data_IF_472495603468
#
_entry.id   IF_472495603468
#
_cell.length_a   1.000
_cell.length_b   1.000
_cell.length_c   1.000
_cell.angle_alpha   90.00
_cell.angle_beta   90.00
_cell.angle_gamma   90.00
#
_symmetry.space_group_name_H-M   'P 1'
#
loop_
_entity.id
_entity.type
_entity.pdbx_description
1 polymer ?
#
# COMPACT_ATOMS: atom_id res chain seq x y z
N UNK A 1 1.50 -11.51 8.54
CA UNK A 1 1.97 -10.96 7.26
C UNK A 1 1.86 -11.98 5.63
N UNK A 2 1.42 -11.49 5.09
CA UNK A 2 1.27 -12.44 3.89
C UNK A 2 2.52 -12.67 3.12
N UNK A 3 2.60 -14.04 2.87
CA UNK A 3 3.80 -14.63 2.50
C UNK A 3 3.56 -14.46 0.52
N UNK A 4 2.49 -15.15 0.34
CA UNK A 4 2.06 -15.02 -1.16
C UNK A 4 0.58 -15.11 -1.74
N UNK A 5 0.55 -14.45 -3.05
CA UNK A 5 -0.48 -13.97 -3.66
C UNK A 5 -0.98 -15.03 -4.72
N UNK A 6 -1.78 -15.44 -5.24
CA UNK A 6 -2.54 -16.03 -6.93
C UNK A 6 -3.23 -14.86 -6.93
N UNK A 7 -3.85 -14.27 -8.58
CA UNK A 7 -4.41 -14.18 -8.71
C UNK A 7 -5.13 -14.83 -10.02
N UNK A 8 -6.17 -14.64 -10.46
CA UNK A 8 -6.37 -15.58 -11.94
C UNK A 8 -7.36 -14.93 -12.61
N UNK A 9 -7.26 -14.28 -13.65
CA UNK A 9 -8.63 -13.66 -13.80
C UNK A 9 -9.69 -12.77 -13.42
N UNK A 10 -8.34 -11.70 -12.43
CA UNK A 10 -8.99 -10.72 -11.97
C UNK A 10 -8.27 -9.45 -12.02
N UNK A 11 -8.98 -8.78 -12.48
CA UNK A 11 -8.77 -7.50 -13.01
C UNK A 11 -7.90 -7.22 -14.21
N UNK A 12 -6.77 -6.82 -14.30
CA UNK A 12 -5.88 -7.05 -15.06
C UNK A 12 -5.18 -7.71 -15.30
N UNK A 13 -5.19 -8.82 -14.57
CA UNK A 13 -4.74 -9.77 -14.52
C UNK A 13 -5.37 -11.26 -14.75
N UNK A 14 -3.98 -11.83 -16.14
CA UNK A 14 -5.04 -12.98 -16.95
C UNK A 14 -4.34 -14.23 -15.60
N UNK A 15 -3.05 -14.17 -14.98
CA UNK A 15 -2.36 -14.95 -13.89
C UNK A 15 -1.71 -14.47 -13.49
N UNK A 16 -1.25 -14.29 -12.23
CA UNK A 16 -0.50 -13.57 -11.47
C UNK A 16 -0.26 -14.93 -10.21
N UNK A 17 1.21 -15.04 -9.79
CA UNK A 17 1.58 -15.08 -8.18
C UNK A 17 2.78 -14.23 -7.97
N UNK A 18 2.63 -13.96 -6.87
CA UNK A 18 3.88 -13.04 -6.40
C UNK A 18 3.65 -13.61 -4.86
N UNK A 19 5.52 -14.09 -4.23
CA UNK A 19 6.35 -14.44 -3.37
C UNK A 19 6.54 -13.31 -2.88
N UNK A 20 6.47 -12.63 -1.78
CA UNK A 20 6.65 -11.69 -0.71
C UNK A 20 8.02 -11.96 0.10
N UNK A 21 8.50 -10.76 0.13
CA UNK A 21 9.43 -10.56 1.83
C UNK A 21 8.77 -10.44 2.69
N UNK A 22 9.17 -10.71 4.09
CA UNK A 22 8.92 -10.58 5.08
C UNK A 22 9.12 -9.23 5.72
N UNK A 23 9.87 -8.93 4.66
CA UNK A 23 10.34 -7.23 4.96
C UNK A 23 10.15 -6.12 4.08
N UNK A 24 10.77 -6.04 2.95
CA UNK A 24 9.95 -4.91 2.33
C UNK A 24 9.69 -5.35 0.48
N UNK A 25 8.68 -5.02 -0.03
CA UNK A 25 8.44 -5.44 -1.29
C UNK A 25 8.19 -3.94 -1.93
N UNK A 26 8.30 -4.25 -3.17
CA UNK A 26 8.50 -2.58 -4.18
C UNK A 26 7.74 -2.90 -5.78
N UNK A 27 6.72 -2.96 -5.64
CA UNK A 27 5.92 -3.29 -6.81
C UNK A 27 6.08 -2.10 -8.01
N UNK A 28 6.83 -2.61 -8.66
CA UNK A 28 7.02 -1.25 -9.71
C UNK A 28 6.43 -1.62 -11.27
N UNK A 29 6.18 -0.63 -12.31
CA UNK A 29 5.64 -1.02 -13.17
C UNK A 29 5.15 0.63 -13.98
N UNK A 30 4.92 0.29 -15.26
CA UNK A 30 4.01 1.43 -15.80
C UNK A 30 2.72 1.98 -15.22
N UNK A 31 2.18 3.18 -15.81
CA UNK A 31 0.66 2.94 -15.79
C UNK A 31 -0.38 2.07 -15.83
N UNK A 32 -0.95 1.55 -15.60
CA UNK A 32 -2.30 0.69 -15.79
C UNK A 32 -1.89 -0.39 -15.71
N UNK A 33 -0.60 -0.63 -15.33
CA UNK A 33 -0.32 -2.41 -15.30
C UNK A 33 -0.09 -3.18 -13.87
N UNK A 34 -1.82 -2.47 -13.16
CA UNK A 34 -2.40 -2.89 -11.98
C UNK A 34 -1.75 -3.24 -10.36
N UNK A 35 -0.46 -1.75 -10.10
CA UNK A 35 0.31 -2.12 -9.44
C UNK A 35 -1.01 -1.64 -8.46
N UNK A 36 -1.78 -0.75 -7.86
CA UNK A 36 -2.84 -0.27 -6.99
C UNK A 36 -4.19 -1.28 -6.80
N UNK A 37 -4.08 -2.57 -8.04
CA UNK A 37 -5.09 -3.54 -7.77
C UNK A 37 -4.54 -4.76 -7.08
N UNK A 38 -2.98 -4.68 -7.17
CA UNK A 38 -2.48 -5.28 -6.72
C UNK A 38 -1.90 -5.79 -5.48
N UNK A 39 -1.90 -4.51 -4.74
CA UNK A 39 -2.09 -3.77 -3.38
C UNK A 39 -3.28 -4.00 -2.53
N UNK A 40 -4.22 -3.41 -3.17
CA UNK A 40 -5.89 -3.89 -2.88
C UNK A 40 -5.91 -5.21 -2.82
N UNK A 41 -5.75 -6.13 -3.87
CA UNK A 41 -6.14 -7.65 -3.69
C UNK A 41 -5.59 -7.95 -2.04
N UNK A 42 -4.15 -7.89 -1.96
CA UNK A 42 -3.25 -8.29 -0.83
C UNK A 42 -3.82 -7.54 0.33
N UNK A 43 -4.39 -6.34 0.37
CA UNK A 43 -4.65 -5.55 1.43
C UNK A 43 -6.29 -6.06 2.10
N UNK A 44 -7.10 -6.45 1.09
CA UNK A 44 -8.26 -6.66 1.09
C UNK A 44 -8.12 -8.42 1.76
N UNK A 45 -7.41 -9.24 0.87
CA UNK A 45 -7.37 -10.46 1.63
C UNK A 45 -6.73 -10.23 3.05
N UNK A 46 -5.93 -9.37 3.29
CA UNK A 46 -5.21 -8.99 4.49
C UNK A 46 -6.37 -8.37 5.61
N UNK A 47 -7.59 -8.19 5.33
CA UNK A 47 -8.12 -7.19 6.10
C UNK A 47 -9.90 -7.52 6.17
N UNK A 48 -10.22 -8.69 5.40
CA UNK A 48 -11.42 -9.22 5.19
C UNK A 48 -11.82 -9.40 6.66
N UNK A 49 -11.24 -10.36 6.85
CA UNK A 49 -11.28 -11.04 8.22
C UNK A 49 -11.82 -9.78 9.30
N UNK A 50 -10.76 -9.33 9.61
CA UNK A 50 -11.51 -8.12 10.68
C UNK A 50 -13.10 -8.33 11.12
N UNK A 51 -13.91 -8.19 10.01
CA UNK A 51 -15.22 -8.48 10.21
C UNK A 51 -15.55 -9.60 11.18
N UNK A 52 -14.83 -10.47 11.27
CA UNK A 52 -15.12 -11.60 12.05
C UNK A 52 -14.44 -12.03 13.49
N UNK A 53 -13.78 -10.96 13.60
CA UNK A 53 -13.38 -10.59 14.95
C UNK A 53 -14.16 -10.95 16.05
N UNK A 54 -13.79 -11.66 17.43
CA UNK A 54 -14.61 -12.22 18.00
C UNK A 54 -15.37 -13.02 18.46
N UNK A 55 -16.03 -13.81 16.99
CA UNK A 55 -16.75 -15.24 17.03
C UNK A 55 -16.14 -16.20 17.12
N UNK A 56 -16.10 -16.93 17.42
CA UNK A 56 -15.26 -18.45 18.41
C UNK A 56 -15.88 -19.72 17.29
N UNK A 57 -16.45 -19.71 16.34
CA UNK A 57 -16.69 -20.37 15.01
C UNK A 57 -16.69 -19.50 13.91
N UNK A 58 -16.92 -19.39 12.95
CA UNK A 58 -16.95 -18.66 12.16
C UNK A 58 -17.70 -19.20 10.82
N UNK A 59 -18.71 -19.66 10.17
CA UNK A 59 -19.24 -20.87 9.29
C UNK A 59 -18.13 -19.96 7.48
N UNK A 60 -18.83 -21.26 6.86
CA UNK A 60 -17.88 -20.70 5.18
C UNK A 60 -18.74 -19.45 4.57
N UNK A 61 -20.53 -19.53 4.73
CA UNK A 61 -20.98 -18.18 4.77
C UNK A 61 -20.79 -16.97 5.45
N UNK A 62 -20.20 -16.76 6.20
CA UNK A 62 -19.74 -15.55 6.80
C UNK A 62 -18.17 -15.18 6.36
N UNK A 63 -17.28 -16.30 6.12
CA UNK A 63 -16.28 -15.70 5.57
C UNK A 63 -16.25 -15.38 3.97
N UNK A 64 -17.29 -16.03 3.14
CA UNK A 64 -17.95 -15.48 1.88
C UNK A 64 -18.84 -14.18 2.12
N UNK A 65 -19.03 -13.76 3.18
CA UNK A 65 -19.51 -12.16 2.89
C UNK A 65 -18.89 -11.14 3.37
N UNK A 66 -18.21 -11.62 4.24
CA UNK A 66 -17.06 -10.75 4.62
C UNK A 66 -15.93 -10.25 3.30
N UNK A 67 -15.67 -11.84 2.60
CA UNK A 67 -14.54 -11.15 1.51
C UNK A 67 -15.31 -10.23 0.55
N UNK A 68 -16.28 -11.20 0.55
CA UNK A 68 -17.21 -10.47 -0.74
C UNK A 68 -17.56 -8.88 -0.49
N UNK A 69 -17.97 -8.81 0.31
CA UNK A 69 -17.92 -7.28 0.82
C UNK A 69 -16.97 -6.07 0.91
N UNK A 70 -15.84 -6.77 1.39
CA UNK A 70 -14.34 -5.94 1.42
C UNK A 70 -13.63 -5.91 -0.19
N UNK A 71 -13.97 -6.75 -0.81
CA UNK A 71 -13.66 -6.75 -2.06
C UNK A 71 -14.14 -5.84 -3.43
N UNK A 72 -15.61 -6.02 -2.90
CA UNK A 72 -16.93 -4.85 -3.63
C UNK A 72 -16.57 -3.69 -2.77
N UNK A 73 -16.43 -3.16 -1.70
CA UNK A 73 -16.23 -2.02 -1.05
C UNK A 73 -14.72 -1.73 -1.09
N UNK A 74 -13.71 -2.23 -1.32
CA UNK A 74 -11.73 -2.16 -2.12
C UNK A 74 -12.24 -1.36 -3.25
N UNK A 75 -12.45 -1.97 -4.56
CA UNK A 75 -12.52 -1.97 -5.72
C UNK A 75 -13.34 -1.52 -6.32
N UNK A 76 -14.29 -1.31 -5.67
CA UNK A 76 -15.78 -0.46 -5.94
C UNK A 76 -16.54 -0.92 -7.64
N UNK A 77 -16.26 -1.72 -7.74
CA UNK A 77 -16.64 -2.72 -9.00
C UNK A 77 -18.05 -1.53 -9.55
N UNK A 78 -18.30 -1.29 -11.23
CA UNK A 78 -19.42 -1.14 -12.03
C UNK A 78 -20.76 -1.65 -11.13
N UNK A 79 -21.85 -1.28 -10.40
CA UNK A 79 -22.88 -1.59 -10.09
C UNK A 79 -22.61 -2.52 -8.54
N UNK A 80 -21.58 -2.26 -8.07
CA UNK A 80 -21.03 -3.04 -6.81
C UNK A 80 -21.35 -4.85 -7.03
N UNK A 81 -20.77 -4.93 -8.51
CA UNK A 81 -21.02 -6.68 -9.06
C UNK A 81 -19.64 -7.10 -8.78
N UNK A 82 -19.14 -8.34 -7.93
CA UNK A 82 -18.33 -8.93 -7.68
C UNK A 82 -17.71 -9.20 -8.90
N UNK A 83 -18.77 -9.93 -9.92
CA UNK A 83 -18.11 -10.31 -10.95
C UNK A 83 -17.58 -9.35 -12.42
N UNK A 84 -18.30 -8.12 -11.90
CA UNK A 84 -16.96 -7.41 -12.61
C UNK A 84 -15.58 -6.82 -12.48
N UNK A 85 -14.86 -7.77 -11.42
CA UNK A 85 -13.56 -7.37 -10.88
C UNK A 85 -13.19 -8.71 -11.96
N UNK A 86 -13.77 -9.39 -12.69
CA UNK A 86 -12.98 -10.41 -13.63
C UNK A 86 -12.33 -9.45 -14.90
N UNK A 87 -10.98 -10.24 -15.05
CA UNK A 87 -10.31 -9.91 -16.16
C UNK A 87 -11.31 -9.89 -17.40
N UNK A 88 -10.59 -9.36 -18.58
CA UNK A 88 -11.63 -8.52 -19.36
C UNK A 88 -11.50 -9.95 -20.49
N UNK A 89 -12.27 -10.86 -20.72
CA UNK A 89 -12.09 -11.84 -21.64
C UNK A 89 -13.39 -12.98 -21.38
N UNK A 90 -13.29 -14.23 -22.57
CA UNK A 90 -14.08 -14.58 -21.94
C UNK A 90 -14.96 -15.44 -20.36
N UNK A 91 -15.86 -15.80 -20.94
CA UNK A 91 -16.67 -16.12 -19.28
C UNK A 91 -15.67 -17.50 -18.99
N UNK A 92 -15.92 -16.98 -17.23
CA UNK A 92 -14.89 -18.17 -16.91
C UNK A 92 -15.06 -17.65 -15.10
N UNK A 93 -13.90 -18.21 -14.63
CA UNK A 93 -14.27 -17.80 -13.55
C UNK A 93 -12.77 -17.02 -12.85
N UNK A 94 -13.30 -16.66 -12.02
CA UNK A 94 -11.76 -15.57 -11.37
C UNK A 94 -11.54 -16.57 -9.49
N UNK A 95 -10.15 -16.43 -9.56
CA UNK A 95 -9.99 -17.26 -8.69
C UNK A 95 -8.78 -16.43 -7.62
N UNK A 96 -8.81 -16.35 -6.52
CA UNK A 96 -7.29 -15.80 -5.75
C UNK A 96 -7.46 -16.87 -4.63
N UNK A 97 -5.84 -16.56 -4.29
CA UNK A 97 -5.49 -16.83 -2.64
C UNK A 97 -4.52 -16.38 -2.04
N UNK A 98 -4.77 -16.47 -1.23
CA UNK A 98 -3.44 -16.01 -0.34
C UNK A 98 -2.98 -16.72 1.17
N UNK A 99 -1.34 -17.00 0.68
CA UNK A 99 -0.94 -17.50 1.98
C UNK A 99 -0.08 -16.89 2.99
N UNK A 100 -0.37 -17.02 4.29
CA UNK A 100 0.05 -16.37 5.68
C UNK A 100 1.23 -17.43 6.06
N UNK A 101 2.16 -17.01 7.28
CA UNK A 101 2.96 -18.27 7.51
C UNK A 101 2.29 -19.65 8.04
N UNK A 102 1.27 -19.52 8.60
CA UNK A 102 0.52 -20.55 9.01
C UNK A 102 -0.74 -20.96 8.42
N UNK A 103 -1.48 -20.05 8.08
CA UNK A 103 -2.91 -19.87 7.29
C UNK A 103 -2.78 -19.59 5.67
N UNK A 104 -3.87 -20.18 5.62
CA UNK A 104 -4.44 -19.45 3.95
C UNK A 104 -5.88 -19.27 4.01
N UNK A 105 -6.26 -18.72 2.63
CA UNK A 105 -7.64 -18.22 1.94
C UNK A 105 -7.64 -19.14 0.52
N UNK A 106 -8.47 -19.08 0.13
CA UNK A 106 -8.85 -19.48 -1.42
C UNK A 106 -9.98 -19.29 -1.26
N UNK A 107 -10.45 -18.33 -2.60
CA UNK A 107 -12.35 -18.35 -3.26
C UNK A 107 -12.21 -18.18 -4.54
N UNK A 108 -13.06 -18.43 -5.26
CA UNK A 108 -13.90 -18.31 -6.63
C UNK A 108 -14.85 -17.13 -6.99
N UNK A 109 -14.89 -16.41 -8.17
CA UNK A 109 -16.42 -16.23 -8.63
C UNK A 109 -16.75 -15.88 -10.16
N UNK A 110 -17.91 -16.02 -10.19
CA UNK A 110 -17.64 -15.88 -12.22
C UNK A 110 -18.44 -14.56 -12.82
N UNK A 111 -18.73 -14.80 -13.88
CA UNK A 111 -18.56 -13.35 -14.88
C UNK A 111 -20.11 -12.72 -13.99
N UNK A 112 -21.09 -13.56 -13.28
CA UNK A 112 -22.39 -12.89 -12.74
C UNK A 112 -22.68 -12.99 -11.50
N UNK A 113 -21.38 -13.45 -10.68
CA UNK A 113 -21.41 -13.31 -9.39
C UNK A 113 -21.47 -12.14 -8.81
N UNK A 114 -22.63 -12.16 -7.52
CA UNK A 114 -22.76 -10.98 -6.54
C UNK A 114 -21.55 -11.44 -5.37
N UNK A 115 -21.74 -12.40 -4.93
CA UNK A 115 -20.75 -12.83 -4.21
C UNK A 115 -19.94 -13.79 -4.38
N UNK A 116 -18.56 -14.11 -3.77
CA UNK A 116 -17.58 -15.02 -3.69
C UNK A 116 -18.35 -16.51 -3.66
N UNK A 117 -17.49 -17.27 -4.38
CA UNK A 117 -17.76 -18.82 -4.55
C UNK A 117 -16.90 -19.93 -4.08
N UNK A 118 -17.06 -21.25 -3.76
CA UNK A 118 -15.39 -22.40 -3.46
C UNK A 118 -14.49 -21.11 -2.61
N UNK A 119 -14.97 -20.81 -1.45
CA UNK A 119 -14.42 -20.59 -0.47
C UNK A 119 -13.61 -22.05 -0.01
N UNK A 120 -12.17 -21.65 0.84
CA UNK A 120 -11.46 -22.34 1.42
C UNK A 120 -10.76 -22.03 2.12
N UNK A 121 -10.73 -22.14 3.81
CA UNK A 121 -9.98 -21.66 4.74
C UNK A 121 -8.93 -22.75 5.26
N UNK A 122 -7.78 -22.17 5.91
CA UNK A 122 -6.72 -23.02 6.71
C UNK A 122 -6.76 -22.29 7.92
N UNK A 123 -7.62 -21.66 9.15
CA UNK A 123 -7.10 -20.91 9.85
C UNK A 123 -7.08 -19.41 10.09
N UNK A 124 -7.80 -19.12 8.72
CA UNK A 124 -7.60 -18.05 7.97
C UNK A 124 -8.72 -16.69 8.81
N UNK A 125 -9.74 -17.13 9.32
CA UNK A 125 -10.15 -16.56 10.63
C UNK A 125 -9.45 -16.05 11.36
N UNK A 126 -8.56 -16.64 12.09
CA UNK A 126 -7.85 -16.71 13.25
C UNK A 126 -6.45 -15.44 12.41
N UNK A 127 -6.92 -14.77 11.46
CA UNK A 127 -5.60 -14.14 11.49
C UNK A 127 -5.87 -12.86 11.61
N UNK A 128 -5.13 -12.54 13.28
CA UNK A 128 -5.23 -11.22 13.57
C UNK A 128 -4.68 -10.13 13.48
N UNK A 129 -3.65 -9.83 12.76
CA UNK A 129 -3.14 -8.90 12.20
C UNK A 129 -4.06 -7.90 11.34
N UNK A 130 -3.60 -6.63 11.43
CA UNK A 130 -4.22 -5.59 11.53
C UNK A 130 -3.32 -5.02 10.03
N UNK A 131 -3.74 -4.62 8.87
CA UNK A 131 -3.23 -4.28 7.89
C UNK A 131 -3.39 -2.54 8.16
N UNK A 132 -2.72 -2.10 7.76
CA UNK A 132 -2.87 -0.63 7.02
C UNK A 132 -2.82 -0.11 5.45
N UNK A 133 -3.60 0.46 5.11
CA UNK A 133 -3.37 1.02 3.65
C UNK A 133 -3.38 2.26 3.64
N UNK A 134 -2.08 3.35 2.59
CA UNK A 134 -2.41 4.36 2.70
C UNK A 134 -2.57 4.62 0.91
N UNK A 135 -3.63 5.27 0.39
CA UNK A 135 -3.91 5.26 -0.90
C UNK A 135 -2.90 6.62 -1.73
N UNK A 136 -3.08 6.56 -2.87
CA UNK A 136 -2.33 7.78 -3.42
C UNK A 136 -2.76 8.87 -2.92
N UNK A 137 -4.04 9.23 -2.93
CA UNK A 137 -4.41 10.57 -2.58
C UNK A 137 -4.37 10.93 -0.73
N UNK A 138 -3.33 11.74 -0.54
CA UNK A 138 -3.76 12.13 1.15
C UNK A 138 -4.84 12.72 1.53
N UNK A 139 -4.92 12.49 2.73
CA UNK A 139 -6.61 12.60 3.47
C UNK A 139 -6.92 13.54 4.41
N UNK A 140 -5.65 14.34 4.93
CA UNK A 140 -5.60 15.58 5.50
C UNK A 140 -6.54 16.25 5.63
N UNK A 141 -6.29 16.83 3.85
CA UNK A 141 -7.14 17.78 3.67
C UNK A 141 -8.32 17.55 3.14
N UNK A 142 -8.87 16.73 3.32
CA UNK A 142 -10.44 16.30 3.08
C UNK A 142 -11.32 15.67 4.17
N UNK A 143 -10.17 14.86 5.72
CA UNK A 143 -11.04 14.12 5.91
C UNK A 143 -11.78 14.13 6.92
N UNK A 144 -11.96 15.86 7.25
CA UNK A 144 -13.26 16.53 8.48
C UNK A 144 -14.43 15.99 7.93
N UNK A 145 -15.30 15.41 8.95
CA UNK A 145 -16.15 14.64 8.88
C UNK A 145 -16.66 13.28 7.90
N UNK A 146 -15.90 13.12 6.98
CA UNK A 146 -15.69 12.05 6.31
C UNK A 146 -16.09 10.53 6.33
N UNK A 147 -15.74 10.07 7.28
CA UNK A 147 -16.28 8.87 7.86
C UNK A 147 -17.53 8.75 8.66
N UNK A 148 -18.42 9.99 8.67
CA UNK A 148 -19.75 10.46 8.76
C UNK A 148 -20.25 10.26 7.40
N UNK A 149 -19.77 11.18 6.60
CA UNK A 149 -20.70 10.66 5.33
C UNK A 149 -20.28 9.79 4.77
N UNK A 150 -19.29 8.48 4.77
CA UNK A 150 -19.17 7.81 4.25
C UNK A 150 -19.97 6.31 4.96
N UNK A 151 -20.51 6.94 5.93
CA UNK A 151 -20.92 5.71 6.54
C UNK A 151 -22.27 5.75 6.19
N UNK A 152 -22.88 7.74 6.24
CA UNK A 152 -24.38 7.46 5.90
C UNK A 152 -24.91 7.49 4.33
N UNK A 153 -23.68 8.20 3.36
CA UNK A 153 -23.71 8.07 2.23
C UNK A 153 -22.84 7.35 1.60
N UNK A 154 -23.65 7.09 0.29
CA UNK A 154 -22.53 5.91 -0.40
C UNK A 154 -21.83 6.67 -1.36
N UNK A 155 -21.03 6.81 -0.84
CA UNK A 155 -19.77 7.98 -1.06
C UNK A 155 -19.00 7.49 -2.20
N UNK A 156 -18.25 8.08 -3.75
CA UNK A 156 -17.53 7.27 -4.48
C UNK A 156 -16.09 6.59 -4.40
N UNK A 157 -15.64 7.20 -3.34
CA UNK A 157 -14.19 6.51 -2.33
C UNK A 157 -14.76 5.39 -1.82
N UNK A 158 -13.45 4.23 -2.16
CA UNK A 158 -13.51 3.63 -2.06
C UNK A 158 -13.17 2.80 -0.17
N UNK A 159 -12.96 2.26 -0.20
CA UNK A 159 -12.74 1.97 1.41
C UNK A 159 -11.69 1.62 1.99
N UNK A 160 -10.54 2.16 1.38
CA UNK A 160 -9.37 2.45 1.70
C UNK A 160 -9.06 3.55 2.32
N UNK A 161 -9.92 4.90 1.77
CA UNK A 161 -9.72 5.93 2.29
C UNK A 161 -10.79 5.63 3.57
N UNK A 162 -11.90 4.99 3.71
CA UNK A 162 -12.66 4.98 4.98
C UNK A 162 -11.48 4.25 6.49
N UNK A 163 -10.62 3.75 5.86
CA UNK A 163 -10.33 2.72 6.96
C UNK A 163 -8.87 3.30 7.20
N UNK A 164 -8.12 4.44 6.01
CA UNK A 164 -7.50 5.09 6.87
C UNK A 164 -7.87 6.34 7.80
N UNK A 165 -9.25 7.13 7.22
CA UNK A 165 -9.20 8.54 7.98
C UNK A 165 -9.73 7.76 9.45
N UNK A 166 -10.21 6.70 9.50
CA UNK A 166 -11.24 5.56 10.73
C UNK A 166 -9.62 5.85 11.72
N UNK A 167 -8.31 5.17 11.51
CA UNK A 167 -6.85 4.92 11.76
C UNK A 167 -6.96 6.20 12.86
N UNK A 168 -6.81 7.17 11.44
CA UNK A 168 -5.94 8.63 12.22
C UNK A 168 -6.88 9.13 13.15
N UNK A 169 -8.12 9.13 12.96
CA UNK A 169 -9.04 9.38 14.54
C UNK A 169 -8.66 9.18 15.98
N UNK A 170 -8.13 7.88 15.23
CA UNK A 170 -8.34 7.33 16.90
C UNK A 170 -7.54 8.20 18.23
N UNK A 171 -7.42 7.40 19.22
CA UNK A 171 -6.80 7.93 20.51
C UNK A 171 -5.44 7.90 20.23
N UNK A 172 -4.16 8.82 20.61
CA UNK A 172 -2.99 8.22 20.88
C UNK A 172 -2.94 7.03 22.09
N UNK A 173 -2.01 6.42 21.41
CA UNK A 173 -1.82 4.94 22.64
C UNK A 173 -0.43 5.44 23.83
N UNK A 174 -0.43 4.89 25.02
CA UNK A 174 0.35 4.86 26.30
C UNK A 174 1.71 5.07 25.38
N UNK A 175 2.51 5.62 25.75
CA UNK A 175 3.71 6.09 25.30
C UNK A 175 4.91 5.00 26.00
N UNK A 176 4.38 4.17 26.39
CA UNK A 176 5.06 2.86 26.79
C UNK A 176 5.02 1.76 26.02
N UNK A 177 4.01 1.96 25.13
CA UNK A 177 3.67 1.00 23.90
C UNK A 177 4.36 0.87 23.05
N UNK A 178 5.08 2.60 22.68
CA UNK A 178 5.55 3.22 21.02
C UNK A 178 7.13 2.29 21.01
N UNK A 179 7.43 1.70 20.26
CA UNK A 179 8.58 1.57 20.28
C UNK A 179 9.91 2.45 19.99
N UNK A 180 11.06 2.22 20.38
CA UNK A 180 12.48 3.43 19.93
C UNK A 180 12.68 4.16 18.82
N UNK A 181 12.26 3.10 17.47
CA UNK A 181 12.39 3.11 16.21
C UNK A 181 10.75 4.14 15.65
N UNK A 182 9.62 3.67 16.03
CA UNK A 182 8.25 4.99 15.76
C UNK A 182 8.96 5.90 16.35
N UNK A 183 9.16 6.21 17.91
CA UNK A 183 9.75 7.46 18.05
C UNK A 183 10.87 7.90 17.45
N UNK A 184 11.86 7.98 16.99
CA UNK A 184 12.81 7.99 16.11
C UNK A 184 12.03 8.73 14.82
N UNK A 185 10.99 7.78 14.15
CA UNK A 185 10.82 8.37 13.08
C UNK A 185 9.98 9.39 13.06
N UNK A 186 9.30 9.85 14.40
CA UNK A 186 8.22 10.08 14.59
C UNK A 186 8.85 12.22 14.50
N UNK A 187 10.09 11.52 15.56
CA UNK A 187 11.02 12.84 15.66
C UNK A 187 11.62 13.41 14.19
N UNK A 188 12.07 12.17 13.46
CA UNK A 188 12.91 13.21 12.20
C UNK A 188 11.51 13.55 11.22
N UNK A 189 10.51 13.05 11.12
CA UNK A 189 9.36 13.40 10.39
C UNK A 189 9.10 15.27 10.90
N UNK A 190 8.66 15.42 11.86
CA UNK A 190 8.48 16.61 12.54
C UNK A 190 9.38 17.56 12.78
N UNK A 191 11.00 17.05 12.90
CA UNK A 191 12.34 18.43 12.48
C UNK A 191 12.38 18.36 10.48
N UNK A 192 11.92 17.47 10.21
CA UNK A 192 12.16 17.51 8.31
C UNK A 192 11.23 18.82 7.87
N UNK A 193 9.60 18.40 8.57
CA UNK A 193 8.47 19.31 7.90
C UNK A 193 8.35 21.05 9.08
N UNK A 194 9.10 20.75 9.77
CA UNK A 194 9.51 21.96 10.66
C UNK A 194 7.84 22.31 11.90
N UNK A 195 7.21 21.21 11.84
CA UNK A 195 6.16 21.08 12.94
C UNK A 195 5.48 20.25 12.92
N UNK A 196 4.33 20.39 13.46
CA UNK A 196 3.46 19.39 13.79
C UNK A 196 2.20 19.20 13.03
N UNK A 197 1.25 18.26 12.96
CA UNK A 197 -0.52 17.91 12.57
C UNK A 197 -0.57 18.14 13.58
N UNK A 198 -2.05 18.36 14.90
CA UNK A 198 -3.20 17.94 15.46
C UNK A 198 -4.57 17.76 15.34
N UNK A 199 -4.45 16.37 15.65
CA UNK A 199 -6.13 15.85 15.79
C UNK A 199 -6.68 16.36 16.73
N UNK A 200 -7.68 17.13 16.28
CA UNK A 200 -9.06 16.95 17.10
C UNK A 200 -10.20 16.63 17.62
N UNK A 201 -9.62 15.59 16.40
CA UNK A 201 -11.32 14.48 16.42
C UNK A 201 -12.58 14.96 15.55
N UNK A 202 -13.38 13.71 14.88
CA UNK A 202 -14.14 14.12 14.03
C UNK A 202 -13.20 14.09 12.32
N UNK A 203 -12.19 14.17 12.28
CA UNK A 203 -11.49 14.40 11.31
C UNK A 203 -10.77 15.90 10.97
N UNK A 204 -11.16 16.78 11.99
CA UNK A 204 -10.61 17.89 11.91
C UNK A 204 -9.05 17.93 12.72
N UNK A 205 -8.35 18.63 11.86
CA UNK A 205 -6.98 18.59 11.52
C UNK A 205 -6.47 20.03 11.47
N UNK A 206 -5.23 20.16 12.38
CA UNK A 206 -4.38 21.38 12.20
C UNK A 206 -2.99 21.48 11.82
N UNK A 207 -2.12 22.38 11.72
CA UNK A 207 -0.95 22.14 11.48
C UNK A 207 -0.28 23.28 12.29
N UNK A 208 0.53 22.94 13.24
CA UNK A 208 1.86 23.85 13.85
C UNK A 208 2.79 24.14 14.05
N UNK A 209 3.37 25.36 12.86
CA UNK A 209 4.90 25.80 12.77
C UNK A 209 5.27 26.66 13.57
N UNK A 210 6.35 26.86 14.80
CA UNK A 210 6.59 27.98 15.90
C UNK A 210 5.23 28.71 16.58
N UNK A 211 4.48 29.65 17.09
CA UNK A 211 3.76 29.92 17.48
C UNK A 211 2.18 29.99 16.49
N UNK A 212 2.24 29.70 15.44
CA UNK A 212 1.05 30.10 14.31
C UNK A 212 0.67 28.66 14.26
N UNK A 213 -1.07 28.50 14.42
CA UNK A 213 -1.35 27.47 13.54
C UNK A 213 -2.12 27.73 12.40
N UNK A 214 -2.45 27.10 11.27
CA UNK A 214 -2.71 26.72 9.74
C UNK A 214 -3.58 26.31 9.57
N UNK A 215 -4.70 25.88 8.95
CA UNK A 215 -4.91 25.22 7.97
C UNK A 215 -4.65 24.29 7.34
N UNK A 216 -4.91 22.99 7.00
CA UNK A 216 -4.37 21.72 6.08
C UNK A 216 -3.99 22.16 5.07
N UNK A 217 -5.19 22.97 4.41
CA UNK A 217 -4.94 23.25 3.07
C UNK A 217 -4.04 24.36 3.12
N UNK A 218 -3.63 25.04 4.11
CA UNK A 218 -1.96 25.66 3.24
C UNK A 218 -0.43 25.14 3.69
N UNK A 219 -0.71 23.74 3.77
CA UNK A 219 0.69 23.05 4.20
C UNK A 219 1.10 22.52 2.64
N UNK A 220 2.07 21.91 2.40
CA UNK A 220 2.46 21.21 1.63
C UNK A 220 1.85 19.60 1.01
N UNK A 221 1.63 19.04 0.36
CA UNK A 221 0.81 17.98 0.25
C UNK A 221 2.00 16.65 0.66
N UNK A 222 3.58 17.03 0.22
CA UNK A 222 4.49 15.83 1.01
C UNK A 222 4.54 15.68 2.62
N UNK A 223 4.26 17.42 2.96
CA UNK A 223 4.15 16.92 4.03
C UNK A 223 2.94 16.51 5.09
N UNK A 224 1.50 16.92 4.71
CA UNK A 224 0.37 15.81 4.64
C UNK A 224 0.66 14.52 4.77
N UNK A 225 1.51 14.17 3.40
CA UNK A 225 1.73 12.30 4.01
C UNK A 225 2.57 12.00 4.90
N UNK A 226 3.34 12.93 5.18
CA UNK A 226 4.42 12.56 6.02
C UNK A 226 3.51 13.07 7.54
N UNK A 227 2.64 13.88 8.04
CA UNK A 227 1.75 13.51 8.73
C UNK A 227 0.99 12.40 9.21
N UNK A 228 0.23 11.78 7.99
CA UNK A 228 -0.06 10.64 8.34
C UNK A 228 0.99 9.33 8.76
N UNK A 229 1.75 9.14 8.21
CA UNK A 229 2.87 8.48 8.42
C UNK A 229 3.42 8.56 10.41
N UNK A 230 3.54 10.18 10.86
CA UNK A 230 3.44 10.81 11.78
C UNK A 230 2.24 10.07 12.55
N UNK A 231 1.00 10.36 11.98
CA UNK A 231 0.24 9.79 12.96
C UNK A 231 -0.62 8.38 13.21
N UNK A 232 0.04 7.58 12.12
CA UNK A 232 -0.43 6.34 12.32
C UNK A 232 0.70 5.66 13.07
N UNK A 233 1.56 5.54 13.06
CA UNK A 233 2.63 5.79 14.24
C UNK A 233 2.30 6.55 15.45
N UNK A 234 2.09 7.45 15.91
CA UNK A 234 1.43 7.70 17.01
C UNK A 234 0.19 7.51 17.80
N UNK A 235 -0.72 6.92 16.71
CA UNK A 235 -2.12 6.03 17.34
C UNK A 235 -2.11 4.55 17.43
N UNK A 236 -0.62 3.76 17.05
CA UNK A 236 -0.24 2.47 17.05
C UNK A 236 -1.06 2.06 15.96
N UNK A 237 -1.77 2.31 14.84
CA UNK A 237 -1.88 1.62 13.80
C UNK A 237 -0.85 0.81 12.94
N UNK A 238 0.57 1.60 12.86
CA UNK A 238 1.60 1.25 12.57
C UNK A 238 2.18 0.76 14.06
N UNK A 239 3.05 -0.82 13.99
CA UNK A 239 3.50 -1.02 15.26
C UNK A 239 4.41 -2.31 14.84
N UNK A 240 5.32 -1.65 14.49
CA UNK A 240 6.66 -2.88 14.03
C UNK A 240 6.66 -4.16 15.07
N UNK A 241 6.47 -5.18 14.54
CA UNK A 241 6.07 -6.56 15.14
C UNK A 241 4.95 -6.58 15.63
N UNK A 242 3.76 -6.15 15.86
CA UNK A 242 2.50 -6.38 15.91
C UNK A 242 1.74 -5.82 15.54
N UNK A 243 1.44 -5.00 14.35
CA UNK A 243 0.60 -4.34 13.66
C UNK A 243 0.52 -5.36 12.25
N UNK A 244 -0.53 -5.58 11.64
CA UNK A 244 -0.14 -6.46 10.44
C UNK A 244 0.88 -5.00 9.30
N UNK A 245 1.05 -5.69 8.26
CA UNK A 245 1.61 -5.19 6.56
C UNK A 245 0.95 -3.72 6.45
N UNK A 246 1.98 -3.30 6.31
CA UNK A 246 2.01 -1.59 5.60
C UNK A 246 1.56 -1.59 4.24
N UNK A 247 0.77 -1.43 3.36
CA UNK A 247 0.71 -0.99 1.92
C UNK A 247 0.49 0.18 1.74
N UNK A 248 1.18 0.86 1.07
CA UNK A 248 1.64 2.00 0.28
C UNK A 248 1.60 2.55 -1.03
N UNK A 249 0.51 3.05 -2.06
CA UNK A 249 0.68 3.37 -3.20
C UNK A 249 0.91 4.95 -3.18
N UNK A 250 1.58 5.01 -3.81
CA UNK A 250 2.40 6.09 -4.45
C UNK A 250 3.27 6.98 -3.31
N UNK A 251 3.93 6.34 -2.68
CA UNK A 251 4.61 7.21 -1.33
C UNK A 251 5.28 8.48 -1.95
N UNK A 252 5.83 8.49 -2.55
CA UNK A 252 6.70 9.10 -3.07
C UNK A 252 5.90 10.77 -3.91
N UNK A 253 4.45 10.04 -4.04
CA UNK A 253 3.96 11.44 -5.22
C UNK A 253 3.80 12.93 -4.50
N UNK A 254 4.11 13.94 -4.76
CA UNK A 254 4.38 15.12 -4.13
C UNK A 254 5.81 15.13 -3.09
N UNK A 255 6.16 14.38 -2.68
CA UNK A 255 7.41 14.34 -1.65
C UNK A 255 8.80 15.39 -2.73
N UNK A 256 9.38 16.45 -1.82
CA UNK A 256 10.97 16.51 -1.98
C UNK A 256 11.46 15.23 -1.90
N UNK A 257 13.02 15.78 -2.38
CA UNK A 257 14.48 14.45 -2.47
C UNK A 257 14.36 14.05 -1.03
N UNK A 258 14.48 15.16 0.04
CA UNK A 258 14.62 15.16 1.53
C UNK A 258 13.86 14.20 2.14
N UNK A 259 12.73 14.42 1.73
CA UNK A 259 11.39 13.57 2.20
C UNK A 259 11.59 11.73 1.75
N UNK A 260 11.88 12.29 0.61
CA UNK A 260 11.92 10.88 -0.02
C UNK A 260 12.79 10.09 0.65
N UNK A 261 14.00 10.47 0.93
CA UNK A 261 15.35 9.74 1.44
C UNK A 261 14.83 9.66 3.02
N UNK A 262 14.24 10.47 3.84
CA UNK A 262 13.88 10.36 4.62
C UNK A 262 12.42 9.29 5.45
N UNK A 263 11.83 9.21 4.48
CA UNK A 263 10.77 7.89 4.42
C UNK A 263 11.39 6.49 3.68
N UNK A 264 12.36 6.18 3.11
CA UNK A 264 13.05 5.57 3.19
C UNK A 264 13.94 4.98 4.30
N UNK A 265 14.44 5.48 4.98
CA UNK A 265 15.25 5.39 5.98
C UNK A 265 14.21 5.00 7.26
N UNK A 266 13.38 5.74 7.30
CA UNK A 266 12.22 5.00 7.92
C UNK A 266 11.43 3.86 7.42
N UNK A 267 11.43 3.22 6.62
CA UNK A 267 10.48 2.05 6.20
C UNK A 267 11.65 0.91 6.29
N UNK A 268 13.00 1.24 6.23
CA UNK A 268 14.17 0.05 6.65
C UNK A 268 13.85 0.33 8.02
N UNK A 269 14.02 1.12 9.12
CA UNK A 269 13.95 1.04 10.29
C UNK A 269 12.74 0.32 11.01
N UNK A 270 11.79 0.62 10.66
CA UNK A 270 10.29 -0.53 10.87
C UNK A 270 10.37 -1.31 10.10
N UNK A 271 10.80 -1.64 9.51
CA UNK A 271 10.94 -3.30 8.92
C UNK A 271 11.91 -4.42 9.34
N UNK A 272 13.14 -3.23 9.83
CA UNK A 272 14.35 -4.20 10.53
C UNK A 272 13.27 -4.51 12.34
N UNK A 273 12.65 -3.96 12.72
CA UNK A 273 11.39 -4.23 13.87
C UNK A 273 10.77 -5.33 13.21
N UNK A 274 9.95 -5.78 12.25
CA UNK A 274 9.57 -6.59 11.86
C UNK A 274 8.00 -6.07 11.55
N UNK A 275 8.27 -5.09 10.75
CA UNK A 275 6.99 -4.31 10.04
C UNK A 275 6.97 -4.71 8.45
N UNK A 276 6.17 -5.57 7.84
CA UNK A 276 6.30 -5.44 6.60
C UNK A 276 5.36 -4.74 6.10
N UNK A 277 6.66 -4.30 4.79
CA UNK A 277 5.89 -3.35 4.12
C UNK A 277 5.85 -3.35 2.63
N UNK A 278 4.74 -3.21 2.09
CA UNK A 278 4.22 -3.23 0.20
C UNK A 278 4.07 -2.16 -0.73
N UNK A 279 5.04 -1.42 -0.86
CA UNK A 279 5.05 -0.38 -1.68
C UNK A 279 4.38 -0.62 -3.09
N UNK A 280 3.71 -0.03 -3.86
CA UNK A 280 3.79 0.47 -5.47
C UNK A 280 4.28 1.81 -5.45
N UNK A 281 5.00 1.97 -7.01
CA UNK A 281 5.51 2.78 -7.33
C UNK A 281 6.25 3.31 -8.43
N UNK A 282 6.33 4.66 -9.51
CA UNK A 282 6.63 3.98 -10.53
C UNK A 282 8.09 5.39 -10.69
N UNK A 283 8.46 5.20 -9.56
CA UNK A 283 9.38 6.54 -9.16
C UNK A 283 11.06 6.05 -9.28
N UNK A 284 12.03 6.33 -9.90
CA UNK A 284 13.27 5.69 -10.30
C UNK A 284 14.09 6.11 -8.77
N UNK A 285 13.87 7.86 -8.52
CA UNK A 285 14.66 7.92 -7.65
C UNK A 285 14.25 7.65 -5.82
N UNK A 286 12.90 6.61 -5.92
CA UNK A 286 12.88 6.14 -4.80
C UNK A 286 13.03 4.95 -4.45
N UNK A 287 12.94 4.14 -5.50
CA UNK A 287 14.19 3.06 -6.00
C UNK A 287 15.39 3.07 -5.52
N UNK A 288 15.72 4.13 -6.22
CA UNK A 288 17.71 4.42 -6.08
C UNK A 288 18.17 4.63 -4.34
N UNK A 289 17.09 5.19 -3.47
CA UNK A 289 17.47 5.59 -1.84
C UNK A 289 17.13 4.00 -1.27
N UNK A 290 16.11 3.29 -1.84
CA UNK A 290 16.43 1.78 -1.33
C UNK A 290 17.96 0.78 -1.83
N UNK A 291 18.17 1.40 -3.22
CA UNK A 291 19.77 0.54 -3.32
C UNK A 291 20.77 0.98 -2.54
N UNK A 292 20.74 2.60 -2.42
CA UNK A 292 21.48 3.32 -1.99
C UNK A 292 21.55 3.03 -0.25
N UNK A 293 20.49 2.58 0.65
CA UNK A 293 20.41 2.74 2.26
C UNK A 293 20.04 1.28 2.39
N UNK A 294 19.74 0.44 1.23
CA UNK A 294 19.56 -0.94 2.05
C UNK A 294 21.23 -1.16 2.49
N UNK A 295 21.08 -1.91 3.67
CA UNK A 295 22.34 -2.64 4.59
C UNK A 295 21.95 -3.61 5.17
N UNK A 296 22.33 -5.16 4.23
CA UNK A 296 22.32 -6.41 4.23
C UNK A 296 22.73 -6.74 5.57
N UNK A 297 23.95 -6.24 6.14
CA UNK A 297 24.35 -6.51 7.12
C UNK A 297 23.67 -6.33 8.65
N UNK A 298 22.49 -5.51 8.01
CA UNK A 298 21.44 -5.12 9.73
C UNK A 298 20.06 -5.62 9.58
N UNK A 299 20.27 -6.56 8.56
CA UNK A 299 19.19 -7.56 8.06
C UNK A 299 17.49 -6.89 7.12
N UNK A 300 18.12 -6.07 6.42
CA UNK A 300 17.69 -5.48 5.05
C UNK A 300 16.94 -6.31 4.02
N UNK A 301 16.05 -6.24 3.60
CA UNK A 301 15.75 -7.10 2.74
C UNK A 301 14.58 -6.16 2.00
N UNK A 302 14.86 -5.82 0.65
CA UNK A 302 14.17 -5.20 -0.65
C UNK A 302 13.94 -5.99 -1.48
N UNK A 303 12.82 -6.45 -1.43
CA UNK A 303 12.35 -7.62 -3.14
C UNK A 303 11.42 -6.52 -3.72
N UNK A 304 12.18 -6.46 -5.13
CA UNK A 304 11.46 -5.48 -6.31
C UNK A 304 10.77 -6.79 -7.42
N UNK A 305 9.71 -6.20 -7.46
CA UNK A 305 8.25 -6.79 -7.95
C UNK A 305 8.16 -6.18 -9.47
N UNK A 306 9.03 -6.41 -10.32
CA UNK A 306 8.21 -5.38 -12.11
C UNK A 306 7.23 -6.19 -12.53
N UNK A 307 6.37 -5.30 -12.34
CA UNK A 307 4.90 -5.52 -13.66
C UNK A 307 5.16 -4.54 -14.78
N UNK A 308 4.63 -5.25 -15.85
CA UNK A 308 4.98 -5.36 -17.21
C UNK A 308 4.08 -5.72 -18.11
N UNK A 309 3.74 -5.15 -19.48
CA UNK A 309 2.51 -5.66 -20.57
C UNK A 309 3.69 -6.80 -21.40
N UNK A 310 3.64 -7.84 -21.20
CA UNK A 310 3.83 -8.77 -22.48
C UNK A 310 3.93 -8.58 -23.53
N UNK A 311 3.90 -7.66 -24.46
CA UNK A 311 4.07 -8.07 -26.36
C UNK A 311 3.03 -9.44 -26.85
N UNK A 312 4.14 -9.98 -26.23
CA UNK A 312 3.81 -11.20 -26.94
C UNK A 312 2.39 -12.37 -26.79
N UNK A 313 2.19 -12.50 -25.60
CA UNK A 313 1.08 -12.63 -24.98
C UNK A 313 -0.01 -11.49 -24.62
N UNK A 314 -0.37 -10.35 -24.86
CA UNK A 314 -0.62 -9.60 -24.73
C UNK A 314 -1.36 -9.44 -22.80
N UNK A 315 -0.73 -9.89 -22.04
CA UNK A 315 -1.13 -9.99 -20.71
C UNK A 315 -0.16 -9.17 -20.00
N UNK A 316 -0.50 -8.99 -18.51
CA UNK A 316 0.35 -8.24 -17.32
C UNK A 316 1.22 -9.50 -16.96
N UNK A 317 2.55 -9.42 -17.01
CA UNK A 317 2.96 -10.05 -16.45
C UNK A 317 4.18 -9.87 -14.99
N UNK A 318 4.88 -10.41 -14.52
CA UNK A 318 5.25 -10.16 -13.21
C UNK A 318 7.00 -10.98 -13.14
N UNK A 319 7.58 -10.14 -13.10
CA UNK A 319 9.25 -10.49 -12.57
C UNK A 319 9.82 -9.82 -11.25
N UNK A 320 10.55 -10.48 -10.54
CA UNK A 320 10.62 -10.15 -9.00
C UNK A 320 12.25 -10.71 -8.67
N UNK A 321 12.82 -9.78 -8.05
CA UNK A 321 14.55 -10.32 -7.75
C UNK A 321 14.38 -9.22 -6.60
N UNK A 322 15.87 -9.51 -6.09
CA UNK A 322 16.39 -8.96 -4.66
C UNK A 322 17.65 -8.06 -5.26
N UNK A 323 17.53 -7.89 -6.16
CA UNK A 323 18.46 -6.71 -6.54
C UNK A 323 18.04 -6.40 -7.58
N UNK A 324 18.54 -4.72 -7.26
CA UNK A 324 18.07 -3.58 -8.19
C UNK A 324 18.80 -2.98 -9.35
N UNK A 325 19.84 -4.02 -9.82
CA UNK A 325 20.56 -3.92 -11.06
C UNK A 325 20.01 -4.85 -11.64
N UNK A 326 19.07 -5.47 -11.36
CA UNK A 326 18.44 -6.77 -11.71
C UNK A 326 16.68 -7.00 -12.17
N UNK A 327 16.41 -5.09 -11.80
CA UNK A 327 15.06 -5.18 -12.35
C UNK A 327 14.75 -5.21 -13.97
N UNK A 328 13.88 -6.36 -14.03
CA UNK A 328 13.66 -6.31 -15.59
C UNK A 328 12.05 -6.53 -15.67
N UNK A 329 11.40 -6.30 -16.92
CA UNK A 329 11.79 -5.30 -17.33
C UNK A 329 11.83 -3.73 -16.84
N UNK A 330 12.52 -3.23 -16.89
CA UNK A 330 12.38 -1.68 -16.39
C UNK A 330 12.51 -0.58 -17.18
N UNK A 331 10.80 -0.47 -17.47
CA UNK A 331 10.80 0.93 -18.19
C UNK A 331 11.12 2.14 -17.88
N UNK A 332 11.25 2.46 -16.32
CA UNK A 332 11.43 3.40 -15.54
C UNK A 332 13.35 3.66 -15.91
N UNK A 333 14.13 2.81 -15.71
CA UNK A 333 15.00 3.13 -15.84
C UNK A 333 15.81 2.96 -17.15
N UNK A 334 14.62 2.75 -18.45
CA UNK A 334 15.03 2.94 -19.66
C UNK A 334 15.14 4.32 -19.92
N UNK A 335 13.63 4.99 -19.62
CA UNK A 335 13.44 6.39 -19.67
C UNK A 335 14.23 7.30 -19.13
N UNK A 336 14.81 6.99 -18.03
CA UNK A 336 15.91 7.73 -16.99
C UNK A 336 17.28 8.41 -17.37
N UNK A 337 17.52 6.77 -17.83
CA UNK A 337 18.95 6.26 -19.18
C UNK A 337 18.66 7.56 -20.29
N UNK A 338 17.27 7.57 -20.97
CA UNK A 338 17.63 8.47 -22.10
C UNK A 338 17.54 10.04 -22.04
N UNK A 339 16.91 10.06 -20.58
CA UNK A 339 17.06 11.03 -19.93
C UNK A 339 18.33 12.28 -19.85
N UNK A 340 19.30 11.10 -19.56
CA UNK A 340 20.25 11.10 -18.62
C UNK A 340 21.77 11.49 -20.15
N UNK A 341 21.45 10.57 -21.32
CA UNK A 341 21.77 10.66 -22.43
C UNK A 341 21.54 12.18 -23.26
N UNK A 342 20.19 12.76 -23.15
CA UNK A 342 19.62 14.08 -23.69
C UNK A 342 20.84 14.77 -22.93
N UNK A 343 20.58 14.84 -21.58
CA UNK A 343 21.85 15.68 -20.91
C UNK A 343 23.26 16.07 -21.05
N UNK A 344 23.34 14.42 -21.81
CA UNK A 344 24.79 14.75 -21.92
C UNK A 344 25.46 15.66 -23.11
N UNK A 345 24.13 14.81 -24.12
CA UNK A 345 24.37 15.34 -25.77
C UNK A 345 24.40 16.90 -25.53
N UNK A 346 23.10 17.33 -24.79
CA UNK A 346 22.97 19.01 -24.65
C UNK A 346 24.29 19.68 -24.13
N UNK A 347 25.47 19.02 -23.20
CA UNK A 347 26.48 19.23 -22.53
C UNK A 347 27.59 18.87 -23.55
N UNK A 348 27.61 18.23 -24.01
CA UNK A 348 28.63 18.00 -25.45
C UNK A 348 28.35 18.64 -26.53
N UNK A 349 27.50 19.54 -26.39
CA UNK A 349 26.74 20.44 -27.93
C UNK A 349 27.61 21.46 -28.22
N UNK A 350 28.98 21.47 -28.72
CA UNK A 350 30.03 22.35 -29.23
C UNK A 350 31.48 21.57 -28.93
N UNK A 351 32.46 20.66 -28.76
CA UNK A 351 33.39 20.08 -29.37
C UNK A 351 33.52 19.22 -30.03
N UNK A 352 32.71 18.91 -31.03
CA UNK A 352 32.64 18.27 -31.93
C UNK A 352 32.15 18.67 -33.33
N UNK A 353 31.87 20.02 -33.66
CA UNK A 353 31.91 20.76 -34.82
C UNK A 353 33.30 21.45 -35.70
#
# INVERSE_FOLDING_TARGET
MIDKLKLTDFTVFKALEIDFSSKINVIIGENATGKTHLLKAAYALCSANNALKGKREVEDSELTDALSEKLVNVFKPIENKLGKLRSRGPSGDSCFSARFIDKQISASFHTNSTSIKDVSSKEYENYGWEPVFIPTKEVLSFMEGFVSLYNKYRLSFDQTYYDICSLLDLPVIHTDQLDEKSNWAMDEIKKTIGGKFIFHGGGRVTFIVGKNELSVNDTAEGFRKAGILYRLLEVGAIRPGVSGTLFWDEPEANLNPNLMKLLVEILLELSRKGQQIILATHDYVLLKWFDLLMDRSRDDHVRFHALYFDEESGEVKLQSTDDYLQIAPNVIDEVYAELINEDIDRSMGGLGK
#
